data_IF_139374648846
#
_entry.id   IF_139374648846
#
_cell.length_a   1.000
_cell.length_b   1.000
_cell.length_c   1.000
_cell.angle_alpha   90.00
_cell.angle_beta   90.00
_cell.angle_gamma   90.00
#
_symmetry.space_group_name_H-M   'P 1'
#
loop_
_entity.id
_entity.type
_entity.pdbx_description
1 polymer ?
#
# COMPACT_ATOMS: atom_id res chain seq x y z
N UNK A 1 -26.47 8.18 12.78
CA UNK A 1 -25.69 7.93 14.34
C UNK A 1 -26.58 7.35 15.24
N UNK A 2 -27.64 5.96 14.83
CA UNK A 2 -28.21 5.55 16.21
C UNK A 2 -27.56 4.19 15.99
N UNK A 3 -26.45 4.08 15.56
CA UNK A 3 -25.79 2.63 15.72
C UNK A 3 -24.72 2.20 16.36
N UNK A 4 -24.11 2.94 16.39
CA UNK A 4 -22.73 3.27 17.43
C UNK A 4 -22.74 3.17 18.78
N UNK A 5 -24.34 3.21 19.69
CA UNK A 5 -24.48 3.29 21.08
C UNK A 5 -24.73 1.79 21.17
N UNK A 6 -23.88 1.66 22.68
CA UNK A 6 -23.71 0.14 23.52
C UNK A 6 -25.01 0.47 23.76
N UNK A 7 -26.11 -0.39 24.98
CA UNK A 7 -27.12 -0.77 25.18
C UNK A 7 -27.55 0.23 26.07
N UNK A 8 -26.62 1.81 26.62
CA UNK A 8 -26.42 2.62 27.21
C UNK A 8 -26.89 3.82 26.50
N UNK A 9 -26.79 4.08 24.94
CA UNK A 9 -26.42 5.06 24.66
C UNK A 9 -24.77 5.62 24.11
N UNK A 10 -24.17 4.79 24.64
CA UNK A 10 -22.60 5.20 24.48
C UNK A 10 -21.70 4.84 23.27
N UNK A 11 -20.85 5.80 22.72
CA UNK A 11 -20.31 5.48 21.52
C UNK A 11 -19.41 4.10 22.36
N UNK A 12 -18.84 2.44 21.76
CA UNK A 12 -18.03 1.67 21.55
C UNK A 12 -16.43 2.05 22.24
N UNK A 13 -15.75 2.00 23.18
CA UNK A 13 -14.78 2.92 23.48
C UNK A 13 -13.58 2.62 22.42
N UNK A 14 -13.64 1.31 21.56
CA UNK A 14 -13.17 0.90 20.97
C UNK A 14 -12.74 1.49 19.75
N UNK A 15 -14.07 1.75 19.39
CA UNK A 15 -15.10 3.16 18.24
C UNK A 15 -14.19 4.09 18.58
N UNK A 16 -14.35 4.98 19.70
CA UNK A 16 -13.75 6.31 19.72
C UNK A 16 -12.30 6.57 20.08
N UNK A 17 -11.47 5.24 20.26
CA UNK A 17 -10.20 5.13 20.48
C UNK A 17 -9.75 5.01 18.95
N UNK A 18 -10.55 4.31 17.75
CA UNK A 18 -9.91 4.40 16.48
C UNK A 18 -10.11 5.61 15.77
N UNK A 19 -11.14 6.17 16.32
CA UNK A 19 -11.55 7.54 15.51
C UNK A 19 -10.66 8.86 16.39
N UNK A 20 -9.95 9.08 17.49
CA UNK A 20 -9.03 9.45 17.89
C UNK A 20 -7.57 9.53 17.48
N UNK A 21 -7.63 8.07 17.33
CA UNK A 21 -6.05 7.34 16.37
C UNK A 21 -5.99 8.00 15.11
N UNK A 22 -7.04 8.38 14.31
CA UNK A 22 -6.86 8.26 13.00
C UNK A 22 -6.67 9.91 13.10
N UNK A 23 -7.82 10.88 14.25
CA UNK A 23 -7.55 12.34 13.99
C UNK A 23 -5.90 12.49 14.22
N UNK A 24 -5.56 11.71 15.24
CA UNK A 24 -3.79 11.99 15.75
C UNK A 24 -2.98 11.69 14.22
N UNK A 25 -3.44 10.59 13.40
CA UNK A 25 -2.41 10.77 12.41
C UNK A 25 -2.58 11.78 11.44
N UNK A 26 -3.99 11.85 11.30
CA UNK A 26 -3.89 13.53 10.28
C UNK A 26 -3.62 14.67 10.31
N UNK A 27 -3.12 15.04 12.59
CA UNK A 27 -2.49 15.85 12.85
C UNK A 27 -0.90 15.67 12.63
N UNK A 28 -0.35 15.05 13.12
CA UNK A 28 0.86 14.42 13.23
C UNK A 28 1.18 14.56 11.19
N UNK A 29 0.91 14.17 10.29
CA UNK A 29 1.00 14.41 9.51
C UNK A 29 0.59 15.86 8.79
N UNK A 30 0.03 16.91 9.32
CA UNK A 30 0.21 18.03 8.87
C UNK A 30 1.48 18.70 9.96
N UNK A 31 2.06 18.37 10.94
CA UNK A 31 3.29 18.25 11.55
C UNK A 31 4.60 17.64 10.39
N UNK A 32 4.12 16.75 9.85
CA UNK A 32 5.27 16.34 9.10
C UNK A 32 5.44 17.48 7.78
N UNK A 33 4.39 17.72 7.06
CA UNK A 33 4.21 18.49 5.95
C UNK A 33 4.86 19.61 6.40
N UNK A 34 4.28 20.54 7.21
CA UNK A 34 5.40 21.70 7.82
C UNK A 34 6.64 22.07 8.22
N UNK A 35 7.08 20.43 8.77
CA UNK A 35 8.47 20.24 9.10
C UNK A 35 9.29 20.11 7.47
N UNK A 36 8.95 19.03 6.93
CA UNK A 36 9.50 19.32 5.22
C UNK A 36 9.25 20.95 4.72
N UNK A 37 8.64 21.53 4.15
CA UNK A 37 8.46 22.88 3.76
C UNK A 37 9.32 23.71 4.49
N UNK A 38 8.89 23.41 6.02
CA UNK A 38 10.14 24.44 6.70
C UNK A 38 12.01 23.96 5.85
N UNK A 39 12.10 22.61 5.84
CA UNK A 39 13.52 22.52 5.45
C UNK A 39 13.26 22.61 4.12
N UNK A 40 12.45 22.85 2.78
CA UNK A 40 12.72 23.22 1.82
C UNK A 40 12.95 24.18 1.56
N UNK A 41 12.09 25.04 2.52
CA UNK A 41 12.32 26.59 2.73
C UNK A 41 13.75 27.36 3.06
N UNK A 42 14.61 26.69 4.13
CA UNK A 42 16.01 26.58 4.63
C UNK A 42 16.85 25.76 3.57
N UNK A 43 16.78 25.03 2.94
CA UNK A 43 17.41 24.18 1.25
C UNK A 43 17.84 25.04 0.76
N UNK A 44 16.23 25.89 0.32
CA UNK A 44 16.66 27.17 -0.74
C UNK A 44 17.63 28.30 -0.39
N UNK A 45 17.71 28.55 1.10
CA UNK A 45 18.41 29.78 1.62
C UNK A 45 19.65 29.37 1.85
N UNK A 46 19.92 28.14 1.98
CA UNK A 46 21.60 27.65 2.09
C UNK A 46 21.79 27.43 3.70
N UNK A 47 20.56 27.48 4.68
CA UNK A 47 20.74 27.26 5.99
C UNK A 47 20.22 26.69 6.87
N UNK A 48 20.39 25.33 6.08
CA UNK A 48 19.95 23.91 6.63
C UNK A 48 20.95 23.62 8.12
N UNK A 49 20.22 23.89 9.00
CA UNK A 49 20.74 23.01 10.46
C UNK A 49 20.86 21.23 10.19
N UNK A 50 21.37 20.84 11.42
CA UNK A 50 21.16 19.12 11.62
C UNK A 50 19.84 19.24 12.47
N UNK A 51 19.42 20.09 13.21
CA UNK A 51 17.94 20.46 14.21
C UNK A 51 16.68 20.00 13.19
N UNK A 52 16.79 20.65 12.07
CA UNK A 52 15.83 20.84 10.95
C UNK A 52 15.17 19.62 9.92
N UNK A 53 17.19 18.60 9.80
CA UNK A 53 16.96 17.12 9.50
C UNK A 53 16.01 16.22 10.61
N UNK A 54 17.03 16.37 11.98
CA UNK A 54 16.47 15.77 13.06
C UNK A 54 14.78 15.80 13.41
N UNK A 55 13.84 17.40 12.55
CA UNK A 55 12.73 17.62 13.25
C UNK A 55 11.82 16.67 12.22
N UNK A 56 12.21 16.69 10.74
CA UNK A 56 11.52 16.22 10.14
C UNK A 56 11.79 14.55 9.97
N UNK A 57 12.94 14.07 10.41
CA UNK A 57 13.00 12.54 11.15
C UNK A 57 12.16 12.44 12.10
N UNK A 58 12.12 12.84 13.03
CA UNK A 58 11.19 12.83 14.24
C UNK A 58 9.89 12.75 13.65
N UNK A 59 9.09 13.64 13.40
CA UNK A 59 7.46 13.95 12.74
C UNK A 59 7.40 12.54 11.87
N UNK A 60 8.50 11.76 11.26
CA UNK A 60 7.95 10.92 10.05
C UNK A 60 8.36 9.71 11.25
N UNK A 61 8.79 9.45 12.02
CA UNK A 61 8.86 8.49 13.07
C UNK A 61 7.48 8.51 13.87
N UNK A 62 7.20 9.82 14.58
CA UNK A 62 5.86 10.15 15.25
C UNK A 62 5.19 9.20 14.30
N UNK A 63 4.62 9.94 13.02
CA UNK A 63 3.51 9.29 12.27
C UNK A 63 3.73 8.15 11.72
N UNK A 64 4.65 7.75 11.69
CA UNK A 64 4.43 6.25 11.63
C UNK A 64 4.30 4.85 12.81
N UNK A 65 4.53 5.22 13.60
CA UNK A 65 4.07 5.34 15.40
C UNK A 65 2.89 5.60 15.56
N UNK A 66 2.26 6.09 15.19
CA UNK A 66 0.94 6.47 15.44
C UNK A 66 -0.14 5.73 14.00
N UNK A 67 0.80 5.27 12.92
CA UNK A 67 0.06 4.66 11.59
C UNK A 67 -0.21 3.26 12.33
N UNK A 68 1.00 3.07 13.31
CA UNK A 68 0.98 1.26 13.56
C UNK A 68 -0.31 1.18 14.83
N UNK A 69 -0.09 2.42 15.51
CA UNK A 69 -1.33 2.00 16.67
C UNK A 69 -2.64 2.28 15.66
N UNK A 70 -2.83 2.92 14.87
CA UNK A 70 -3.97 3.37 14.36
C UNK A 70 -4.57 1.57 13.51
N UNK A 71 -3.69 1.03 12.56
CA UNK A 71 -3.43 -0.25 12.30
C UNK A 71 -4.17 -1.20 13.24
N UNK A 72 -3.10 -1.15 14.42
CA UNK A 72 -3.50 -2.09 15.84
C UNK A 72 -4.98 -1.98 16.32
N UNK A 73 -5.36 -0.66 16.08
CA UNK A 73 -7.05 -0.45 16.46
C UNK A 73 -7.93 -0.99 15.63
N UNK A 74 -7.51 -0.77 14.42
CA UNK A 74 -8.13 -1.58 13.25
C UNK A 74 -8.41 -2.68 13.76
N UNK A 75 -7.54 -3.38 13.79
CA UNK A 75 -7.41 -5.10 14.22
C UNK A 75 -8.11 -5.52 15.20
N UNK A 76 -8.16 -4.87 16.09
CA UNK A 76 -8.85 -4.94 17.15
C UNK A 76 -10.44 -4.97 17.33
N UNK A 77 -10.70 -3.92 16.16
CA UNK A 77 -12.17 -3.66 15.88
C UNK A 77 -12.39 -4.85 14.97
N UNK A 78 -11.77 -5.22 13.99
CA UNK A 78 -11.92 -6.55 13.04
C UNK A 78 -12.37 -7.66 14.02
N UNK A 79 -11.96 -8.10 15.33
CA UNK A 79 -11.50 -9.03 16.22
C UNK A 79 -13.37 -9.07 16.20
N UNK A 80 -13.93 -7.84 16.17
CA UNK A 80 -15.43 -7.86 16.82
C UNK A 80 -16.52 -7.68 15.37
N UNK A 81 -15.77 -8.22 14.61
CA UNK A 81 -16.79 -7.91 12.81
C UNK A 81 -17.78 -9.15 13.14
N UNK A 82 -17.24 -10.21 13.99
CA UNK A 82 -18.43 -11.62 14.23
C UNK A 82 -19.60 -11.23 14.93
N UNK A 83 -19.52 -10.21 15.87
CA UNK A 83 -20.28 -9.92 16.81
C UNK A 83 -21.36 -8.17 16.35
N UNK A 84 -20.54 -7.65 15.23
CA UNK A 84 -21.14 -6.16 14.76
C UNK A 84 -20.53 -6.15 13.86
N UNK A 85 -21.25 -6.53 12.77
CA UNK A 85 -21.32 -6.55 10.80
C UNK A 85 -21.21 -4.62 10.46
N UNK A 86 -22.03 -4.39 11.27
CA UNK A 86 -22.35 -2.73 11.03
C UNK A 86 -21.48 -2.17 11.16
N UNK A 87 -20.80 -1.82 11.98
CA UNK A 87 -19.58 -1.02 12.85
C UNK A 87 -18.00 -1.11 11.81
N UNK A 88 -18.07 -2.54 11.32
CA UNK A 88 -16.82 -1.80 9.98
C UNK A 88 -17.37 -1.40 8.81
N UNK A 89 -18.52 -1.75 8.18
CA UNK A 89 -19.38 -0.73 7.27
C UNK A 89 -19.06 0.82 7.48
N UNK A 90 -18.72 1.06 8.70
CA UNK A 90 -18.85 2.69 9.32
C UNK A 90 -17.57 3.19 8.81
N UNK A 91 -16.18 2.24 9.78
CA UNK A 91 -15.42 2.20 9.94
C UNK A 91 -14.23 2.87 8.41
N UNK A 92 -14.36 2.18 7.61
CA UNK A 92 -13.64 2.09 6.31
C UNK A 92 -14.39 2.66 4.98
N UNK A 93 -15.35 4.31 5.25
CA UNK A 93 -15.43 5.00 4.14
C UNK A 93 -15.92 4.41 2.53
N UNK A 94 -15.92 3.26 2.69
CA UNK A 94 -16.31 2.08 1.52
C UNK A 94 -15.00 1.49 0.74
N UNK A 95 -14.02 1.23 2.06
CA UNK A 95 -13.27 0.06 1.12
C UNK A 95 -13.44 -1.44 1.30
N UNK A 96 -13.62 -1.99 0.76
CA UNK A 96 -13.45 -3.61 0.91
C UNK A 96 -13.51 -3.83 2.65
N UNK A 97 -13.79 -4.68 3.13
CA UNK A 97 -13.32 -5.27 4.02
C UNK A 97 -12.71 -6.10 4.21
N UNK A 98 -12.10 -6.92 3.23
CA UNK A 98 -11.32 -8.01 3.01
C UNK A 98 -9.45 -6.82 2.64
N UNK A 99 -9.78 -5.94 2.72
CA UNK A 99 -8.54 -5.31 2.63
C UNK A 99 -8.04 -4.18 3.52
N UNK A 100 -9.03 -4.27 4.03
CA UNK A 100 -8.39 -3.67 5.90
C UNK A 100 -7.21 -3.73 6.42
N UNK A 101 -6.55 -5.10 6.06
CA UNK A 101 -5.20 -5.50 6.91
C UNK A 101 -4.25 -5.04 6.19
N UNK A 102 -4.46 -4.38 4.61
CA UNK A 102 -3.90 -3.69 3.64
C UNK A 102 -3.53 -2.35 3.60
N UNK A 103 -5.05 -2.01 4.33
CA UNK A 103 -5.22 -0.62 4.46
C UNK A 103 -4.83 0.08 4.89
N UNK A 104 -3.93 1.73 4.28
CA UNK A 104 -3.14 2.35 5.14
C UNK A 104 -4.17 3.83 4.49
N UNK A 105 -4.96 4.10 5.69
CA UNK A 105 -5.99 5.25 5.30
C UNK A 105 -5.52 6.65 4.96
N UNK A 106 -4.36 6.78 5.67
CA UNK A 106 -3.61 7.61 5.48
C UNK A 106 -2.29 7.62 4.73
N UNK A 107 -1.82 6.85 4.08
CA UNK A 107 -0.51 7.01 3.47
C UNK A 107 -1.31 8.15 2.14
N UNK A 108 -0.09 9.13 1.27
CA UNK A 108 -0.39 9.69 -0.18
C UNK A 108 0.82 9.22 -1.13
N UNK A 109 0.30 9.39 -1.91
CA UNK A 109 1.57 9.87 -2.97
C UNK A 109 2.69 10.49 -2.35
N UNK A 110 2.56 11.44 -2.23
CA UNK A 110 3.84 12.81 -1.79
C UNK A 110 4.31 12.19 -0.46
N UNK A 111 4.25 10.84 0.32
CA UNK A 111 4.86 10.76 1.18
C UNK A 111 5.86 9.61 0.50
N UNK A 112 6.25 9.26 -1.08
CA UNK A 112 6.93 9.00 -1.64
C UNK A 112 7.51 9.47 -2.46
N UNK A 113 9.33 9.34 -2.65
CA UNK A 113 10.02 9.45 -3.33
C UNK A 113 10.04 9.20 -4.88
N UNK A 114 9.50 9.68 -5.92
CA UNK A 114 8.91 9.23 -7.05
C UNK A 114 10.10 8.99 -8.30
N UNK A 115 10.95 8.09 -8.03
CA UNK A 115 12.10 7.93 -9.06
C UNK A 115 11.95 7.58 -10.35
N UNK A 116 10.79 7.04 -10.77
CA UNK A 116 10.47 6.92 -11.98
C UNK A 116 8.66 6.80 -12.41
N UNK A 117 8.33 6.44 -13.38
CA UNK A 117 6.85 6.39 -13.72
C UNK A 117 6.75 5.63 -15.07
N UNK A 118 6.73 4.54 -15.04
CA UNK A 118 6.02 3.52 -16.19
C UNK A 118 4.40 3.82 -16.66
N UNK A 119 4.49 3.89 -17.79
CA UNK A 119 2.89 3.69 -18.45
C UNK A 119 2.98 2.77 -19.15
N UNK A 120 1.62 2.05 -19.09
CA UNK A 120 1.14 1.21 -19.40
C UNK A 120 -0.07 0.92 -19.61
N UNK A 121 -1.00 -0.57 -18.86
CA UNK A 121 -2.38 0.04 -19.57
C UNK A 121 -2.96 0.53 -17.96
N UNK A 122 -2.07 0.89 -16.90
CA UNK A 122 -2.38 1.44 -15.83
C UNK A 122 -0.77 2.33 -14.98
N UNK A 123 -0.71 3.20 -14.56
CA UNK A 123 0.62 3.99 -14.83
C UNK A 123 0.72 3.02 -13.07
N UNK A 124 2.38 3.30 -13.56
CA UNK A 124 3.33 2.28 -12.27
C UNK A 124 4.29 3.21 -11.90
N UNK A 125 4.50 3.93 -10.74
CA UNK A 125 5.80 4.22 -10.21
C UNK A 125 6.58 3.81 -9.71
N UNK A 126 7.97 3.93 -9.82
CA UNK A 126 8.75 3.51 -8.88
C UNK A 126 8.87 4.43 -8.06
N UNK A 127 9.14 3.80 -6.55
CA UNK A 127 8.95 5.08 -5.51
C UNK A 127 9.64 4.84 -4.12
N UNK A 128 10.31 5.54 -3.91
CA UNK A 128 10.98 5.30 -2.25
C UNK A 128 10.59 6.19 -1.13
N UNK A 129 10.41 4.99 -0.51
CA UNK A 129 9.58 5.17 0.94
C UNK A 129 10.42 4.60 2.02
N UNK A 130 11.26 5.57 3.00
CA UNK A 130 11.99 4.66 4.42
C UNK A 130 13.52 4.15 3.80
N UNK A 131 13.53 4.38 2.40
CA UNK A 131 15.14 4.04 2.25
C UNK A 131 14.60 2.29 1.32
N UNK A 132 13.68 2.18 1.43
CA UNK A 132 12.78 0.88 0.08
C UNK A 132 12.18 1.39 -0.70
N UNK A 133 12.68 0.84 -2.13
CA UNK A 133 11.94 0.68 -3.08
C UNK A 133 10.41 -0.09 -3.18
N UNK A 134 9.62 1.17 -3.66
CA UNK A 134 7.97 0.17 -4.11
C UNK A 134 7.74 0.30 -5.51
N UNK A 135 7.08 -0.67 -5.98
CA UNK A 135 5.69 -0.17 -7.20
C UNK A 135 4.70 0.10 -6.84
N UNK A 136 4.23 1.22 -7.47
CA UNK A 136 2.96 1.90 -6.69
C UNK A 136 2.26 1.81 -8.22
N UNK A 137 1.19 1.17 -8.30
CA UNK A 137 0.13 1.01 -9.12
C UNK A 137 -0.98 1.85 -9.20
N UNK A 138 -1.26 2.86 -9.79
CA UNK A 138 -2.37 3.82 -9.83
C UNK A 138 -3.79 3.30 -10.14
N UNK A 139 -4.70 3.80 -10.00
CA UNK A 139 -5.64 3.74 -10.37
C UNK A 139 -6.67 4.97 -10.14
N UNK A 140 -7.32 5.43 -11.47
CA UNK A 140 -8.44 6.41 -11.28
C UNK A 140 -9.94 6.47 -10.66
N UNK A 141 -10.19 7.10 -10.01
CA UNK A 141 -11.59 7.12 -9.19
C UNK A 141 -12.81 6.39 -10.60
N UNK A 142 -12.95 6.23 -11.44
CA UNK A 142 -13.83 6.23 -12.35
C UNK A 142 -13.58 4.15 -12.33
N UNK A 143 -11.78 3.86 -11.73
CA UNK A 143 -11.67 1.91 -11.96
C UNK A 143 -11.58 1.71 -10.46
N UNK A 144 -12.42 2.24 -9.37
CA UNK A 144 -12.42 1.78 -7.97
C UNK A 144 -12.85 0.30 -8.44
N UNK A 145 -13.56 -0.05 -8.85
CA UNK A 145 -13.93 -1.63 -8.81
C UNK A 145 -13.02 -2.59 -9.40
N UNK A 146 -12.34 -2.30 -10.52
CA UNK A 146 -11.23 -2.66 -10.43
C UNK A 146 -9.61 -2.69 -9.46
N UNK A 147 -9.70 -1.81 -9.09
CA UNK A 147 -8.93 -1.54 -8.07
C UNK A 147 -8.98 -2.63 -6.68
N UNK A 148 -10.22 -2.45 -6.32
CA UNK A 148 -10.91 -3.67 -5.23
C UNK A 148 -10.86 -4.74 -5.82
N UNK A 149 -10.58 -5.46 -6.86
CA UNK A 149 -10.71 -6.61 -7.34
C UNK A 149 -9.17 -7.04 -7.83
N UNK A 150 -8.56 -6.18 -8.24
CA UNK A 150 -7.13 -6.42 -8.18
C UNK A 150 -6.56 -6.89 -6.44
N UNK A 151 -6.58 -5.63 -5.77
CA UNK A 151 -5.96 -6.01 -4.74
C UNK A 151 -6.56 -7.03 -3.49
N UNK A 152 -7.94 -7.05 -3.86
CA UNK A 152 -8.18 -8.33 -3.51
C UNK A 152 -8.25 -9.66 -3.56
N UNK A 153 -7.70 -9.88 -4.97
CA UNK A 153 -7.44 -11.06 -5.89
C UNK A 153 -5.77 -11.20 -4.93
N UNK A 154 -4.73 -10.32 -5.34
CA UNK A 154 -3.35 -10.21 -4.85
C UNK A 154 -3.13 -10.72 -3.28
N UNK A 155 -4.19 -10.34 -2.50
CA UNK A 155 -4.17 -10.61 -0.94
C UNK A 155 -4.32 -11.80 -0.90
N UNK A 156 -5.77 -12.51 -1.39
CA UNK A 156 -5.77 -13.84 -1.23
C UNK A 156 -4.66 -14.53 -1.73
N UNK A 157 -4.29 -14.52 -3.22
CA UNK A 157 -3.08 -15.24 -3.70
C UNK A 157 -1.78 -15.42 -3.24
N UNK A 158 -1.73 -14.87 -1.75
CA UNK A 158 -0.52 -15.16 -1.20
C UNK A 158 0.34 -16.13 -1.41
N UNK A 159 1.52 -16.29 -1.99
CA UNK A 159 2.54 -16.67 -2.13
C UNK A 159 3.80 -16.28 -2.93
N UNK A 160 5.00 -17.05 -2.15
CA UNK A 160 6.34 -16.74 -2.24
C UNK A 160 6.75 -16.53 -4.16
N UNK A 161 5.94 -17.15 -5.22
CA UNK A 161 5.96 -16.41 -6.37
C UNK A 161 4.76 -15.61 -6.77
N UNK A 162 4.13 -15.78 -6.18
CA UNK A 162 3.09 -14.10 -6.77
C UNK A 162 3.65 -13.17 -5.77
N UNK A 163 3.06 -11.79 -6.83
CA UNK A 163 3.22 -10.55 -6.03
C UNK A 163 2.90 -10.58 -4.66
N UNK A 164 3.38 -9.84 -3.73
CA UNK A 164 3.00 -9.28 -2.35
C UNK A 164 2.51 -8.06 -2.53
N UNK A 165 1.14 -8.32 -2.14
CA UNK A 165 0.36 -7.18 -1.45
C UNK A 165 0.60 -6.33 0.03
N UNK A 166 1.49 -5.41 -0.39
CA UNK A 166 2.04 -4.70 1.03
C UNK A 166 1.23 -3.63 1.11
N UNK A 167 0.66 -2.80 0.71
CA UNK A 167 -0.54 -2.25 1.09
C UNK A 167 -1.35 -1.44 0.35
N UNK A 168 -2.26 -0.72 0.39
CA UNK A 168 -3.63 -0.25 0.27
C UNK A 168 -3.93 1.23 0.56
N UNK A 169 -3.98 2.57 0.01
CA UNK A 169 -4.20 3.38 0.07
C UNK A 169 -4.66 4.39 -0.65
N UNK A 170 -5.99 5.55 -0.27
CA UNK A 170 -6.45 6.43 -1.31
C UNK A 170 -5.83 8.04 -1.30
N UNK A 171 -5.12 8.36 -2.48
CA UNK A 171 -4.99 9.92 -2.25
C UNK A 171 -5.96 10.66 -2.64
N UNK A 172 -6.34 11.56 -1.60
CA UNK A 172 -7.16 12.85 -2.16
C UNK A 172 -6.83 14.40 -2.19
N UNK A 173 -5.78 14.35 -2.28
CA UNK A 173 -4.92 15.33 -2.25
C UNK A 173 -5.66 16.48 -3.48
N UNK A 174 -6.09 15.97 -4.16
CA UNK A 174 -6.38 16.63 -5.64
C UNK A 174 -8.22 16.90 -5.09
N UNK A 175 -8.68 18.38 -5.32
CA UNK A 175 -9.90 18.06 -4.91
C UNK A 175 -10.95 17.87 -5.72
N UNK A 176 -10.51 17.61 -6.93
CA UNK A 176 -11.17 17.06 -7.96
C UNK A 176 -11.09 15.72 -8.44
N UNK A 177 -9.77 15.11 -7.96
CA UNK A 177 -9.69 13.74 -8.33
C UNK A 177 -9.27 13.06 -7.51
N UNK A 178 -9.86 11.68 -6.92
CA UNK A 178 -9.32 10.74 -6.33
C UNK A 178 -8.64 9.47 -6.94
N UNK A 179 -7.68 9.24 -6.52
CA UNK A 179 -6.43 8.16 -7.15
C UNK A 179 -6.32 6.99 -5.86
N UNK A 180 -6.58 6.06 -6.19
CA UNK A 180 -6.55 4.80 -5.44
C UNK A 180 -4.97 4.02 -5.88
N UNK A 181 -4.13 3.38 -5.01
CA UNK A 181 -2.75 2.97 -5.22
C UNK A 181 -2.56 1.23 -4.58
N UNK A 182 -2.36 0.76 -5.21
CA UNK A 182 -1.87 -0.95 -5.16
C UNK A 182 0.26 -0.46 -4.74
N UNK A 183 0.11 -0.74 -3.36
CA UNK A 183 1.89 -0.77 -3.24
C UNK A 183 2.26 -2.33 -3.31
N UNK A 184 3.44 -2.28 -4.31
CA UNK A 184 3.90 -4.38 -3.93
C UNK A 184 5.66 -3.87 -3.97
N UNK A 185 6.15 -4.83 -3.49
CA UNK A 185 7.94 -4.84 -3.78
C UNK A 185 8.14 -4.11 -5.07
N UNK A 186 9.40 -3.93 -5.08
CA UNK A 186 10.02 -3.51 -6.36
C UNK A 186 10.86 -4.68 -6.80
N UNK A 187 10.94 -5.28 -7.97
CA UNK A 187 11.57 -6.30 -8.58
C UNK A 187 12.74 -5.66 -9.44
N UNK A 188 13.48 -5.76 -8.93
CA UNK A 188 14.56 -5.18 -9.47
C UNK A 188 14.87 -5.37 -11.33
N UNK A 189 15.15 -6.57 -11.56
CA UNK A 189 15.61 -7.31 -12.84
C UNK A 189 14.66 -7.09 -13.48
N UNK A 190 13.06 -6.68 -13.51
CA UNK A 190 12.03 -6.01 -14.45
C UNK A 190 11.01 -7.40 -14.65
N UNK A 191 10.39 -7.55 -15.71
CA UNK A 191 9.62 -8.59 -16.46
C UNK A 191 10.32 -9.65 -16.72
N UNK A 192 10.49 -10.75 -17.03
CA UNK A 192 11.02 -12.15 -17.28
C UNK A 192 11.09 -11.88 -18.97
N UNK A 193 10.63 -11.52 -19.61
CA UNK A 193 10.77 -11.11 -21.42
C UNK A 193 12.90 -9.97 -21.16
N UNK A 194 12.42 -9.32 -20.35
CA UNK A 194 13.68 -7.76 -20.44
C UNK A 194 14.90 -8.33 -19.57
N UNK A 195 14.30 -9.14 -18.69
CA UNK A 195 15.56 -10.63 -18.09
C UNK A 195 16.16 -11.29 -18.65
N UNK A 196 15.88 -11.57 -19.86
CA UNK A 196 16.13 -12.91 -20.64
C UNK A 196 16.99 -12.37 -21.55
N UNK A 197 16.69 -11.18 -22.24
CA UNK A 197 17.45 -10.15 -22.98
C UNK A 197 18.36 -9.41 -22.10
N UNK A 198 18.21 -9.32 -21.37
CA UNK A 198 19.38 -8.01 -20.68
C UNK A 198 20.36 -9.21 -19.94
N UNK A 199 20.25 -9.98 -19.24
CA UNK A 199 20.68 -10.99 -18.27
C UNK A 199 22.03 -12.73 -18.84
N UNK A 200 21.06 -12.59 -20.23
CA UNK A 200 21.47 -13.64 -20.77
C UNK A 200 21.14 -15.05 -20.16
N UNK A 201 20.52 -15.24 -19.26
CA UNK A 201 20.36 -16.54 -18.34
C UNK A 201 20.73 -18.06 -18.75
N UNK A 202 21.51 -18.70 -17.88
CA UNK A 202 21.59 -20.19 -18.16
C UNK A 202 20.18 -20.43 -18.24
N UNK A 203 20.31 -22.09 -18.68
CA UNK A 203 19.63 -22.89 -19.00
C UNK A 203 18.87 -23.47 -17.34
N UNK A 204 19.72 -23.12 -16.47
CA UNK A 204 19.50 -23.69 -15.28
C UNK A 204 18.40 -22.47 -14.55
N UNK A 205 18.54 -21.33 -14.83
CA UNK A 205 17.78 -20.07 -14.26
C UNK A 205 16.90 -20.29 -14.92
N UNK A 206 16.55 -20.07 -16.13
CA UNK A 206 15.83 -20.17 -16.65
C UNK A 206 14.42 -21.36 -16.39
N UNK A 207 15.18 -22.44 -16.51
CA UNK A 207 14.28 -23.60 -15.43
C UNK A 207 13.88 -23.16 -14.35
N UNK A 208 14.37 -22.73 -13.19
CA UNK A 208 14.30 -22.56 -12.03
C UNK A 208 13.25 -21.11 -11.97
N UNK A 209 12.85 -20.30 -12.47
CA UNK A 209 11.99 -19.26 -12.68
C UNK A 209 10.64 -19.91 -13.57
N UNK A 210 10.39 -21.41 -14.70
CA UNK A 210 10.01 -21.51 -15.08
C UNK A 210 9.25 -22.25 -13.99
N UNK A 211 9.99 -22.99 -13.01
CA UNK A 211 9.45 -24.24 -12.28
C UNK A 211 8.22 -23.32 -10.98
N UNK A 212 9.23 -22.22 -10.98
CA UNK A 212 8.16 -21.37 -9.40
C UNK A 212 7.49 -20.83 -10.08
N UNK A 213 6.91 -20.39 -11.84
CA UNK A 213 5.49 -19.87 -12.37
C UNK A 213 4.69 -21.00 -11.98
N UNK A 214 5.21 -22.21 -12.54
CA UNK A 214 4.29 -23.15 -12.38
C UNK A 214 3.81 -23.23 -10.83
N UNK A 215 4.46 -23.74 -9.99
CA UNK A 215 4.04 -23.11 -8.80
C UNK A 215 3.08 -22.46 -8.15
N UNK A 216 3.24 -21.35 -8.53
CA UNK A 216 2.25 -20.20 -8.57
C UNK A 216 1.04 -19.86 -9.03
N UNK A 217 0.75 -20.73 -10.33
CA UNK A 217 0.08 -21.13 -11.08
C UNK A 217 -0.87 -22.28 -10.68
N UNK A 218 -0.50 -23.34 -9.79
CA UNK A 218 -0.84 -24.33 -9.39
C UNK A 218 -1.75 -23.52 -7.82
N UNK A 219 -0.91 -22.72 -7.50
CA UNK A 219 -1.40 -22.08 -5.82
C UNK A 219 -2.78 -21.47 -6.57
N UNK A 220 -2.72 -20.40 -7.56
CA UNK A 220 -4.19 -19.61 -8.05
C UNK A 220 -4.83 -20.19 -8.13
N UNK A 221 -4.86 -21.36 -9.29
CA UNK A 221 -5.67 -22.43 -9.15
C UNK A 221 -6.60 -23.41 -8.48
N UNK A 222 -5.73 -23.34 -7.24
CA UNK A 222 -6.00 -24.12 -6.12
C UNK A 222 -7.35 -23.48 -5.44
N UNK A 223 -7.13 -21.72 -5.74
CA UNK A 223 -8.01 -21.20 -5.19
C UNK A 223 -9.27 -20.35 -5.64
N UNK A 224 -9.49 -21.42 -7.20
CA UNK A 224 -10.38 -20.97 -8.23
C UNK A 224 -9.83 -19.71 -8.73
N UNK A 225 -8.82 -19.10 -8.80
CA UNK A 225 -8.22 -18.05 -10.13
C UNK A 225 -7.59 -18.54 -10.94
N UNK A 226 -8.08 -17.88 -12.10
CA UNK A 226 -7.58 -18.12 -13.44
C UNK A 226 -6.67 -16.89 -13.71
N UNK A 227 -5.83 -16.71 -14.12
CA UNK A 227 -4.76 -15.49 -14.13
C UNK A 227 -5.47 -14.76 -16.00
N UNK A 228 -5.60 -15.78 -16.85
CA UNK A 228 -5.94 -15.08 -18.25
C UNK A 228 -5.09 -14.66 -18.74
N UNK A 229 -4.06 -14.31 -18.22
CA UNK A 229 -2.99 -13.38 -18.97
C UNK A 229 -0.86 -13.91 -18.34
N UNK A 230 -1.10 -15.06 -18.32
CA UNK A 230 0.15 -15.76 -18.33
C UNK A 230 0.75 -15.05 -19.58
N UNK A 231 2.04 -14.74 -19.16
CA UNK A 231 2.87 -14.00 -20.63
C UNK A 231 4.30 -13.71 -19.80
N UNK A 232 5.27 -13.69 -20.50
CA UNK A 232 7.16 -13.34 -20.08
C UNK A 232 6.83 -11.73 -19.25
N UNK A 233 6.05 -11.04 -20.41
CA UNK A 233 6.04 -9.30 -19.58
C UNK A 233 5.28 -9.64 -18.22
N UNK A 234 4.55 -10.40 -17.47
CA UNK A 234 3.57 -10.50 -16.98
C UNK A 234 4.68 -11.11 -15.16
N UNK A 235 5.26 -11.95 -15.55
CA UNK A 235 6.40 -12.52 -14.58
C UNK A 235 7.26 -11.47 -14.13
N UNK A 236 8.02 -11.13 -13.26
CA UNK A 236 8.14 -9.99 -12.28
C UNK A 236 9.62 -10.57 -12.12
N UNK A 237 11.06 -10.79 -12.10
CA UNK A 237 12.08 -11.32 -11.47
C UNK A 237 12.80 -10.46 -10.39
N UNK A 238 13.25 -11.16 -9.10
CA UNK A 238 13.43 -10.71 -8.35
C UNK A 238 14.79 -10.06 -7.95
N UNK A 239 15.76 -9.54 -7.84
CA UNK A 239 17.83 -9.03 -7.26
C UNK A 239 17.90 -10.84 -7.36
N UNK A 240 17.12 -11.66 -6.55
CA UNK A 240 18.13 -12.99 -6.10
C UNK A 240 17.61 -13.84 -7.16
N UNK A 241 16.86 -13.75 -8.46
CA UNK A 241 16.47 -14.15 -9.67
C UNK A 241 15.89 -15.24 -9.11
N UNK A 242 14.49 -14.91 -8.18
CA UNK A 242 12.90 -15.66 -8.14
C UNK A 242 12.05 -14.96 -8.21
#
# INVERSE_FOLDING_TARGET
>A
LKANMNAQGVLDPKVEAFRGRKADCKKLRRALKNAQRSLEDKEEDGEVEEEDVAAVRAAKQNLRDAEAELHAALEALLELESDFPEVVRWLTEGIPHVLLPKWRAERLLSDFEIQDTIRCHNVVHRAQLDGRTYALKEFSHGNRKTWEREAARLLRAAHPHVVELLAVFEDRSDKYTTKFYIQMPWYQMGALDTWVQNEQPDARSVRRVLAQTCEAVDHLHSLGIIHCDIKPSNVLVAADGR
#
